data_IF_329202870962
#
_entry.id   IF_329202870962
#
_cell.length_a   1.000
_cell.length_b   1.000
_cell.length_c   1.000
_cell.angle_alpha   90.00
_cell.angle_beta   90.00
_cell.angle_gamma   90.00
#
_symmetry.space_group_name_H-M   'P 1'
#
loop_
_entity.id
_entity.type
_entity.pdbx_description
1 polymer ?
#
# COMPACT_ATOMS: atom_id res chain seq x y z
N UNK A 1 -12.12 -6.66 -3.05
CA UNK A 1 -11.27 -5.72 -4.19
C UNK A 1 -10.03 -5.78 -3.79
N UNK A 2 -8.82 -5.76 -4.29
CA UNK A 2 -7.71 -5.20 -3.47
C UNK A 2 -7.43 -3.90 -4.02
N UNK A 3 -7.13 -2.85 -3.12
CA UNK A 3 -6.77 -1.53 -3.09
C UNK A 3 -5.39 -1.74 -4.24
N UNK A 4 -4.58 -2.42 -4.02
CA UNK A 4 -3.48 -2.34 -4.94
C UNK A 4 -3.88 -3.15 -6.13
N UNK A 5 -4.15 -2.52 -7.16
CA UNK A 5 -4.44 -3.60 -8.25
C UNK A 5 -3.44 -3.99 -9.22
N UNK A 6 -3.54 -5.20 -10.11
CA UNK A 6 -2.46 -5.63 -10.58
C UNK A 6 -1.95 -4.71 -11.89
N UNK A 7 -3.30 -4.29 -12.26
CA UNK A 7 -3.39 -3.26 -13.48
C UNK A 7 -2.63 -1.88 -12.74
N UNK A 8 -2.51 -1.47 -11.71
CA UNK A 8 -1.92 -0.54 -11.31
C UNK A 8 0.05 -0.43 -10.99
N UNK A 9 0.32 -1.87 -10.51
CA UNK A 9 1.69 -2.72 -10.69
C UNK A 9 2.09 -2.53 -12.23
N UNK A 10 1.20 -3.16 -12.74
CA UNK A 10 1.75 -2.90 -14.44
C UNK A 10 2.36 -1.54 -15.04
N UNK A 11 1.11 -0.16 -14.65
CA UNK A 11 1.42 0.73 -15.11
C UNK A 11 2.56 1.16 -14.54
N UNK A 12 3.27 1.09 -13.03
CA UNK A 12 4.22 1.22 -12.72
C UNK A 12 5.75 0.67 -13.69
N UNK A 13 5.46 -0.86 -13.71
CA UNK A 13 6.41 -1.34 -14.61
C UNK A 13 6.84 -0.39 -15.93
N UNK A 14 5.51 0.32 -16.45
CA UNK A 14 5.45 0.30 -17.85
C UNK A 14 6.53 1.81 -17.79
N UNK A 15 5.88 2.41 -16.60
CA UNK A 15 6.96 3.44 -16.20
C UNK A 15 8.08 3.73 -16.24
N UNK A 16 8.73 2.43 -15.60
CA UNK A 16 10.70 2.17 -15.28
C UNK A 16 10.77 1.61 -16.96
N UNK A 17 10.21 1.77 -17.83
CA UNK A 17 10.54 0.85 -19.15
C UNK A 17 10.40 -0.63 -19.13
N UNK A 18 9.65 -1.22 -18.21
CA UNK A 18 9.85 -2.53 -17.47
C UNK A 18 8.37 -3.88 -17.99
N UNK A 19 8.75 -4.45 -18.83
CA UNK A 19 7.47 -5.89 -19.10
C UNK A 19 7.73 -6.36 -17.46
N UNK A 20 6.45 -6.60 -16.99
CA UNK A 20 6.17 -7.32 -16.28
C UNK A 20 5.00 -8.17 -16.11
N UNK A 21 4.63 -9.53 -15.84
CA UNK A 21 4.27 -10.53 -16.32
C UNK A 21 2.69 -10.64 -14.96
N UNK A 22 1.65 -11.17 -15.56
CA UNK A 22 0.82 -11.74 -14.80
C UNK A 22 0.67 -11.87 -13.46
N UNK A 23 1.59 -13.68 -13.32
CA UNK A 23 1.57 -13.55 -12.01
C UNK A 23 2.86 -12.78 -11.01
N UNK A 24 3.31 -12.19 -11.83
CA UNK A 24 4.91 -11.39 -10.92
C UNK A 24 3.75 -9.87 -10.53
N UNK A 25 3.18 -9.51 -11.62
CA UNK A 25 2.41 -8.44 -10.87
C UNK A 25 1.34 -8.85 -9.98
N UNK A 26 0.72 -9.53 -10.00
CA UNK A 26 -0.37 -10.36 -8.78
C UNK A 26 0.45 -10.52 -7.21
N UNK A 27 1.55 -11.15 -7.28
CA UNK A 27 2.43 -11.29 -6.57
C UNK A 27 2.85 -10.12 -5.81
N UNK A 28 3.70 -9.33 -6.40
CA UNK A 28 3.81 -7.74 -5.80
C UNK A 28 2.56 -6.87 -5.16
N UNK A 29 1.33 -7.11 -5.68
CA UNK A 29 -0.03 -6.36 -5.61
C UNK A 29 -0.81 -7.32 -4.13
N UNK A 30 -0.09 -8.42 -3.80
CA UNK A 30 -0.39 -9.11 -2.35
C UNK A 30 0.31 -9.01 -1.18
N UNK A 31 1.85 -8.84 -2.09
CA UNK A 31 3.04 -8.23 -0.94
C UNK A 31 2.39 -6.44 -0.54
N UNK A 32 2.03 -5.65 -1.09
CA UNK A 32 2.06 -4.21 -0.99
C UNK A 32 0.87 -3.70 -0.41
N UNK A 33 -0.36 -4.90 -0.22
CA UNK A 33 -1.17 -5.16 0.41
C UNK A 33 -1.15 -5.32 1.55
N UNK A 34 -0.25 -6.22 2.02
CA UNK A 34 0.38 -6.47 3.42
C UNK A 34 1.24 -5.32 4.53
N UNK A 35 2.03 -4.99 3.63
CA UNK A 35 2.84 -3.67 4.18
C UNK A 35 1.96 -2.25 4.46
N UNK A 36 1.04 -1.97 3.32
CA UNK A 36 -0.07 -0.63 3.30
C UNK A 36 -0.89 -1.10 5.02
N UNK A 37 -1.40 -2.71 4.64
CA UNK A 37 -2.29 -2.88 6.06
C UNK A 37 -1.67 -2.53 7.64
N UNK A 38 -0.11 -3.17 7.53
CA UNK A 38 0.74 -2.94 8.30
C UNK A 38 1.47 -1.43 8.79
N UNK A 39 1.06 -0.76 7.89
CA UNK A 39 1.35 0.57 8.06
C UNK A 39 0.26 1.66 8.13
N UNK A 40 -1.06 0.98 7.49
CA UNK A 40 -1.74 1.72 8.36
C UNK A 40 -2.52 0.90 9.32
N UNK A 41 -2.26 -0.41 10.36
CA UNK A 41 -2.15 -0.25 11.74
C UNK A 41 -1.36 0.55 12.64
N UNK A 42 -0.30 0.65 12.08
CA UNK A 42 0.44 1.48 12.72
C UNK A 42 0.20 3.18 13.06
N UNK A 43 -0.46 4.01 11.85
CA UNK A 43 -1.06 4.89 11.77
C UNK A 43 -2.20 4.98 12.45
N UNK A 44 -3.13 4.26 12.28
CA UNK A 44 -3.95 3.85 13.49
C UNK A 44 -3.83 3.77 14.77
N UNK A 45 -2.83 3.33 15.30
CA UNK A 45 -2.47 3.06 16.67
C UNK A 45 -2.01 4.38 17.14
N UNK A 46 -1.00 5.43 16.42
CA UNK A 46 -0.56 7.09 16.51
C UNK A 46 -1.79 7.38 16.84
N UNK A 47 -2.63 7.76 15.43
CA UNK A 47 -3.99 8.78 15.36
C UNK A 47 -5.05 8.37 17.12
N UNK A 48 -4.94 7.17 17.58
CA UNK A 48 -5.65 6.73 18.61
C UNK A 48 -5.05 7.08 19.70
N UNK A 49 -3.27 7.45 20.02
CA UNK A 49 -3.05 7.44 21.19
C UNK A 49 -3.42 8.86 21.52
N UNK A 50 -3.60 9.32 20.52
CA UNK A 50 -4.17 11.20 19.82
C UNK A 50 -5.36 11.04 20.36
N UNK A 51 -6.30 10.40 20.35
CA UNK A 51 -7.78 10.50 20.44
C UNK A 51 -8.81 10.62 19.67
N UNK A 52 -7.86 10.09 18.48
CA UNK A 52 -8.21 10.86 16.90
C UNK A 52 -9.41 9.45 16.20
N UNK A 53 -9.80 9.27 15.50
CA UNK A 53 -10.82 8.06 14.87
C UNK A 53 -9.96 8.52 13.24
N UNK A 54 -9.93 9.60 12.72
CA UNK A 54 -8.82 10.03 11.73
C UNK A 54 -7.33 10.06 11.41
N UNK A 55 -6.97 9.25 10.91
CA UNK A 55 -5.36 9.17 10.69
C UNK A 55 -5.04 10.51 9.62
N UNK A 56 -3.91 11.12 10.39
CA UNK A 56 -3.31 11.92 9.25
C UNK A 56 -1.86 11.94 9.03
N UNK A 57 -1.26 12.80 8.42
CA UNK A 57 -0.25 12.32 7.95
C UNK A 57 0.70 12.54 8.77
N UNK A 58 0.73 13.34 10.11
CA UNK A 58 1.88 13.08 11.40
C UNK A 58 1.65 11.94 12.32
N UNK A 59 0.66 10.97 11.94
CA UNK A 59 0.29 9.95 12.11
C UNK A 59 1.01 8.67 11.27
N UNK A 60 1.46 8.89 10.12
CA UNK A 60 2.19 7.83 9.40
C UNK A 60 3.43 7.96 9.71
N UNK A 61 4.39 6.77 9.99
CA UNK A 61 5.77 6.47 10.42
C UNK A 61 5.85 6.87 9.15
N UNK A 62 7.66 7.32 9.17
CA UNK A 62 8.64 7.59 7.72
C UNK A 62 8.96 6.09 7.42
#
# INVERSE_FOLDING_TARGET
MSIISFKGIKKIAESENRKIGRKAAEKISKQLAREAALLLKKASANAGLSGRVTIREEDIPD
#
